data_IF_163922488890
#
_entry.id   IF_163922488890
#
_cell.length_a   1.000
_cell.length_b   1.000
_cell.length_c   1.000
_cell.angle_alpha   90.00
_cell.angle_beta   90.00
_cell.angle_gamma   90.00
#
_symmetry.space_group_name_H-M   'P 1'
#
loop_
_entity.id
_entity.type
_entity.pdbx_description
1 polymer ?
#
# COMPACT_ATOMS: atom_id res chain seq x y z
N UNK A 1 -6.14 16.22 -3.80
CA UNK A 1 -5.63 15.04 -3.09
C UNK A 1 -4.36 14.68 -4.79
N UNK A 2 -3.08 14.49 -4.40
CA UNK A 2 -2.20 14.30 -5.62
C UNK A 2 -2.02 13.08 -6.46
N UNK A 3 -2.11 13.04 -7.00
CA UNK A 3 -2.35 11.42 -7.92
C UNK A 3 -1.18 10.86 -8.72
N UNK A 4 -0.85 9.91 -9.00
CA UNK A 4 0.62 9.20 -9.61
C UNK A 4 0.38 8.14 -10.39
N UNK A 5 1.33 7.79 -11.07
CA UNK A 5 1.35 6.54 -12.26
C UNK A 5 1.55 5.29 -11.06
N UNK A 6 0.99 4.18 -11.41
CA UNK A 6 0.92 3.01 -10.57
C UNK A 6 1.94 1.46 -11.03
N UNK A 7 2.63 2.22 -11.37
CA UNK A 7 4.00 0.91 -12.37
C UNK A 7 3.63 1.58 -13.66
N UNK A 8 3.51 0.31 -14.83
CA UNK A 8 3.15 0.10 -15.61
C UNK A 8 1.76 0.18 -15.84
N UNK A 9 0.71 0.82 -15.02
CA UNK A 9 -0.58 0.60 -15.27
C UNK A 9 -1.16 1.73 -15.87
N UNK A 10 -1.86 2.19 -16.59
CA UNK A 10 -2.42 3.04 -17.56
C UNK A 10 -3.37 4.33 -16.68
N UNK A 11 -3.89 3.46 -15.21
CA UNK A 11 -4.36 4.44 -14.54
C UNK A 11 -4.02 5.11 -13.05
N UNK A 12 -3.64 6.30 -12.87
CA UNK A 12 -3.19 6.91 -12.07
C UNK A 12 -4.03 6.79 -10.81
N UNK A 13 -3.26 7.13 -9.73
CA UNK A 13 -3.55 6.09 -8.36
C UNK A 13 -3.54 7.76 -7.44
N UNK A 14 -4.10 8.37 -6.41
CA UNK A 14 -3.50 9.14 -5.20
C UNK A 14 -3.03 8.37 -4.12
N UNK A 15 -1.49 9.29 -4.25
CA UNK A 15 -0.35 9.10 -3.40
C UNK A 15 -0.87 8.59 -1.85
N UNK A 16 -1.57 8.84 -1.37
CA UNK A 16 -2.33 8.23 -0.28
C UNK A 16 -3.98 7.69 -0.14
N UNK A 17 -3.76 6.34 -0.56
CA UNK A 17 -4.41 4.92 -0.21
C UNK A 17 -5.43 4.80 0.92
N UNK A 18 -6.31 3.57 1.51
CA UNK A 18 -6.53 3.25 2.36
C UNK A 18 -6.26 2.04 2.64
N UNK A 19 -5.03 1.57 3.53
CA UNK A 19 -5.24 0.02 4.35
C UNK A 19 -6.47 -0.15 5.03
N UNK A 20 -6.64 -1.61 5.07
CA UNK A 20 -7.45 -2.24 5.61
C UNK A 20 -7.48 -3.36 6.77
N UNK A 21 -6.14 -3.50 7.10
CA UNK A 21 -5.26 -4.93 8.12
C UNK A 21 -6.33 -3.95 9.44
N UNK A 22 -6.73 -5.16 9.81
CA UNK A 22 -7.30 -4.99 11.49
C UNK A 22 -8.81 -3.59 10.72
N UNK A 23 -9.17 -3.85 9.83
CA UNK A 23 -10.40 -2.70 9.81
C UNK A 23 -11.49 -3.38 10.78
N UNK A 24 -11.65 -4.93 10.07
CA UNK A 24 -12.84 -5.93 10.49
C UNK A 24 -12.96 -5.80 12.43
N UNK A 25 -11.82 -5.06 13.16
CA UNK A 25 -12.08 -4.99 14.27
C UNK A 25 -13.23 -4.03 14.96
N UNK A 26 -13.38 -3.26 14.30
CA UNK A 26 -14.11 -2.08 14.32
C UNK A 26 -15.45 -2.66 14.41
N UNK A 27 -16.41 -1.99 14.81
CA UNK A 27 -17.99 -1.62 14.09
C UNK A 27 -18.21 -1.84 13.09
N UNK A 28 -18.63 -2.56 12.40
CA UNK A 28 -18.69 -2.82 11.09
C UNK A 28 -19.38 -1.75 9.91
N UNK A 29 -20.61 -0.59 10.55
CA UNK A 29 -20.88 0.42 10.06
C UNK A 29 -19.97 1.80 10.07
N UNK A 30 -19.54 1.64 11.11
CA UNK A 30 -18.56 2.78 11.45
C UNK A 30 -16.83 2.71 10.50
N UNK A 31 -16.34 1.07 10.09
CA UNK A 31 -15.42 1.21 9.22
C UNK A 31 -15.93 1.26 7.84
N UNK A 32 -17.29 0.81 7.21
CA UNK A 32 -17.54 0.82 6.09
C UNK A 32 -17.59 2.75 5.86
N UNK A 33 -18.05 3.53 6.80
CA UNK A 33 -18.39 4.58 6.64
C UNK A 33 -16.83 5.13 6.75
N UNK A 34 -15.61 4.93 7.39
CA UNK A 34 -14.29 5.60 7.07
C UNK A 34 -14.15 5.79 5.81
N UNK A 35 -14.02 4.41 4.95
CA UNK A 35 -13.87 3.94 3.66
C UNK A 35 -14.60 4.80 2.71
N UNK A 36 -15.68 5.16 2.65
CA UNK A 36 -16.39 5.68 2.02
C UNK A 36 -16.37 7.40 2.32
N UNK A 37 -15.48 7.80 3.42
CA UNK A 37 -15.16 9.06 3.81
C UNK A 37 -14.34 9.40 2.77
N UNK A 38 -13.12 7.78 2.92
CA UNK A 38 -11.65 8.31 2.32
C UNK A 38 -12.15 8.60 0.81
N UNK A 39 -12.74 7.81 -0.17
CA UNK A 39 -13.19 8.14 -0.88
C UNK A 39 -13.99 9.09 -1.65
N UNK A 40 -15.05 9.76 -0.49
CA UNK A 40 -15.33 11.39 -1.12
C UNK A 40 -14.07 12.67 -1.23
N UNK A 41 -12.97 11.96 0.01
CA UNK A 41 -11.63 12.78 -0.32
C UNK A 41 -11.19 12.63 -0.95
N UNK A 42 -11.24 11.41 -2.56
CA UNK A 42 -10.62 11.12 -3.18
C UNK A 42 -9.32 9.96 -2.88
N UNK A 43 -8.86 9.69 -2.33
CA UNK A 43 -8.27 7.91 -1.38
C UNK A 43 -8.93 7.05 -1.97
N UNK A 44 -8.74 7.03 -3.65
CA UNK A 44 -10.26 5.99 -4.24
C UNK A 44 -9.30 4.65 -4.45
N UNK A 45 -7.73 4.67 -4.18
CA UNK A 45 -6.70 3.42 -3.69
C UNK A 45 -6.73 2.60 -2.47
N UNK A 46 -8.08 1.24 -2.65
CA UNK A 46 -8.10 0.81 -1.47
C UNK A 46 -7.53 -0.67 -1.50
N UNK A 47 -6.59 -1.00 -0.41
CA UNK A 47 -5.96 -2.05 -0.19
C UNK A 47 -6.19 -3.33 0.98
N UNK A 48 -6.63 -4.15 0.38
CA UNK A 48 -6.96 -5.72 1.15
C UNK A 48 -6.18 -6.33 0.92
N UNK A 49 -6.65 -7.75 1.81
CA UNK A 49 -6.23 -9.03 1.60
C UNK A 49 -7.10 -10.40 2.05
N UNK A 50 -7.10 -10.91 1.28
CA UNK A 50 -7.81 -12.73 1.57
C UNK A 50 -7.11 -13.00 3.44
N UNK A 51 -6.09 -12.74 3.63
CA UNK A 51 -5.73 -12.77 4.95
C UNK A 51 -6.79 -12.12 6.30
N UNK A 52 -7.69 -10.43 5.78
CA UNK A 52 -7.65 -10.03 6.99
C UNK A 52 -9.19 -10.29 7.16
N UNK A 53 -9.02 -11.32 7.78
CA UNK A 53 -9.92 -11.74 8.43
C UNK A 53 -11.68 -11.58 7.32
N UNK A 54 -12.54 -10.43 7.68
CA UNK A 54 -13.81 -10.13 7.51
C UNK A 54 -13.44 -8.27 6.41
N UNK A 55 -12.17 -8.08 6.27
CA UNK A 55 -12.32 -6.96 5.42
C UNK A 55 -11.99 -7.07 3.99
N UNK A 56 -12.50 -7.73 3.29
CA UNK A 56 -12.99 -7.57 1.92
C UNK A 56 -14.31 -7.38 2.15
N UNK A 57 -15.13 -8.19 2.98
CA UNK A 57 -16.55 -7.91 3.04
C UNK A 57 -17.19 -6.93 3.40
N UNK A 58 -16.42 -6.15 4.39
CA UNK A 58 -16.49 -4.49 4.42
C UNK A 58 -15.92 -3.78 3.59
N UNK A 59 -14.93 -3.99 2.67
CA UNK A 59 -14.70 -3.03 1.65
C UNK A 59 -15.49 -3.44 0.65
N UNK A 60 -16.10 -4.28 0.07
CA UNK A 60 -17.51 -4.58 -0.88
C UNK A 60 -18.34 -3.96 0.03
N UNK A 61 -19.25 -4.16 0.83
CA UNK A 61 -19.64 -3.17 1.57
C UNK A 61 -19.78 -1.56 1.27
N UNK A 62 -18.82 -1.15 1.03
CA UNK A 62 -17.67 0.35 1.11
C UNK A 62 -17.93 0.83 -0.19
N UNK A 63 -17.76 -0.19 -1.65
CA UNK A 63 -17.57 0.55 -2.74
C UNK A 63 -18.43 -0.21 -3.60
N UNK A 64 -19.99 -0.98 -2.54
CA UNK A 64 -21.12 -0.77 -3.66
C UNK A 64 -21.68 0.56 -4.36
N UNK A 65 -21.76 0.12 -4.97
CA UNK A 65 -22.49 1.48 -6.09
C UNK A 65 -21.38 2.88 -6.82
N UNK A 66 -20.33 2.20 -6.25
CA UNK A 66 -18.89 2.74 -6.27
C UNK A 66 -17.55 2.53 -6.72
N UNK A 67 -17.50 1.31 -7.57
CA UNK A 67 -16.85 0.13 -7.52
C UNK A 67 -16.13 0.85 -9.11
N UNK A 68 -16.13 1.72 -10.05
CA UNK A 68 -15.78 2.30 -11.09
C UNK A 68 -14.75 2.93 -10.52
N UNK A 69 -15.02 4.17 -9.26
CA UNK A 69 -14.17 5.14 -8.81
C UNK A 69 -12.86 4.62 -8.23
N UNK A 70 -12.38 3.29 -7.57
CA UNK A 70 -12.10 2.46 -6.81
C UNK A 70 -10.73 1.69 -7.76
N UNK A 71 -9.51 1.84 -7.54
CA UNK A 71 -8.76 1.35 -7.38
C UNK A 71 -8.43 0.17 -6.65
N UNK A 72 -9.14 -1.18 -6.61
CA UNK A 72 -9.02 -1.66 -5.81
C UNK A 72 -7.84 -3.06 -5.80
N UNK A 73 -7.78 -3.06 -4.61
CA UNK A 73 -6.02 -4.24 -4.26
C UNK A 73 -6.64 -5.66 -3.52
N UNK A 74 -6.12 -6.63 -4.06
CA UNK A 74 -6.15 -7.64 -2.94
C UNK A 74 -5.12 -8.21 -2.94
N UNK A 75 -4.83 -9.27 -2.10
CA UNK A 75 -3.39 -10.11 -2.20
C UNK A 75 -3.70 -11.72 -1.95
N UNK A 76 -3.00 -12.56 -3.00
CA UNK A 76 -3.25 -14.13 -2.65
C UNK A 76 -2.16 -14.73 -1.44
N UNK A 77 -2.35 -15.31 -0.41
CA UNK A 77 -1.47 -16.17 0.14
C UNK A 77 -0.45 -16.87 -0.53
N UNK A 78 0.94 -17.20 0.01
CA UNK A 78 1.74 -17.71 -0.48
C UNK A 78 1.55 -18.95 -0.49
N UNK A 79 0.38 -20.15 0.20
CA UNK A 79 0.06 -21.15 0.36
C UNK A 79 -0.85 -21.37 -0.61
N UNK A 80 -1.53 -20.20 -1.63
CA UNK A 80 -2.31 -20.59 -2.22
C UNK A 80 -1.78 -19.80 -3.51
N UNK A 81 -0.92 -20.30 -3.78
CA UNK A 81 -0.19 -19.23 -4.77
C UNK A 81 0.20 -20.53 -6.30
N UNK A 82 -0.20 -21.65 -5.81
CA UNK A 82 0.18 -22.34 -7.23
C UNK A 82 -1.21 -21.97 -8.42
N UNK A 83 -0.39 -22.21 -9.70
CA UNK A 83 -1.23 -21.45 -10.81
C UNK A 83 -3.12 -21.79 -10.35
N UNK A 84 -3.48 -23.05 -10.32
CA UNK A 84 -4.78 -23.20 -9.72
C UNK A 84 -5.40 -22.98 -8.85
N UNK A 85 -4.51 -22.45 -7.44
CA UNK A 85 -4.72 -22.12 -5.98
C UNK A 85 -4.79 -19.96 -6.28
N UNK A 86 -4.26 -19.92 -7.55
CA UNK A 86 -4.29 -18.15 -7.22
C UNK A 86 -5.58 -18.11 -7.98
N UNK A 87 -5.84 -18.84 -9.04
CA UNK A 87 -6.95 -18.43 -9.45
C UNK A 87 -8.05 -18.88 -8.41
N UNK A 88 -8.18 -19.55 -7.61
CA UNK A 88 -9.30 -19.91 -6.94
C UNK A 88 -9.00 -18.81 -5.74
N UNK A 89 -8.04 -18.48 -5.04
CA UNK A 89 -8.38 -18.05 -4.29
C UNK A 89 -8.58 -16.48 -4.39
N UNK A 90 -8.22 -16.03 -5.66
CA UNK A 90 -8.94 -14.68 -6.30
C UNK A 90 -10.48 -14.43 -6.77
N UNK A 91 -10.78 -15.68 -7.15
CA UNK A 91 -12.65 -15.81 -6.98
C UNK A 91 -13.34 -16.02 -6.23
N UNK A 92 -12.64 -16.45 -4.59
CA UNK A 92 -13.19 -16.15 -3.65
C UNK A 92 -13.05 -15.01 -3.11
N UNK A 93 -11.70 -14.02 -3.08
CA UNK A 93 -12.21 -12.80 -3.33
C UNK A 93 -13.00 -11.78 -3.84
N UNK A 94 -13.02 -12.12 -4.61
CA UNK A 94 -13.71 -11.33 -5.61
C UNK A 94 -15.50 -11.77 -4.92
N UNK A 95 -15.85 -13.04 -4.68
CA UNK A 95 -16.86 -13.44 -4.07
C UNK A 95 -17.44 -12.29 -2.94
N UNK A 96 -16.53 -12.32 -1.86
CA UNK A 96 -16.67 -11.50 -0.70
C UNK A 96 -16.56 -9.65 -0.89
N UNK A 97 -15.72 -9.53 -1.69
CA UNK A 97 -15.77 -8.08 -2.17
C UNK A 97 -16.73 -7.21 -3.17
N UNK A 98 -17.98 -8.82 -3.79
CA UNK A 98 -19.01 -8.82 -4.31
C UNK A 98 -18.82 -7.89 -5.32
N UNK A 99 -17.51 -7.86 -6.25
CA UNK A 99 -17.55 -7.20 -7.46
C UNK A 99 -16.49 -8.40 -8.69
N UNK A 100 -16.65 -8.02 -9.56
CA UNK A 100 -15.91 -9.02 -10.71
C UNK A 100 -14.35 -8.72 -11.20
N UNK A 101 -13.80 -7.61 -10.44
CA UNK A 101 -12.67 -7.46 -11.06
C UNK A 101 -11.86 -7.13 -9.94
N UNK A 102 -10.30 -6.70 -9.88
CA UNK A 102 -9.83 -6.34 -9.27
C UNK A 102 -8.56 -5.44 -9.55
N UNK A 103 -8.43 -4.09 -9.74
CA UNK A 103 -7.27 -3.75 -10.91
C UNK A 103 -6.13 -3.74 -10.35
N UNK A 104 -5.92 -4.39 -9.08
CA UNK A 104 -4.16 -5.27 -8.91
C UNK A 104 -4.45 -6.52 -7.53
N UNK A 105 -3.58 -7.24 -7.73
CA UNK A 105 -3.69 -8.39 -7.53
C UNK A 105 -2.30 -8.70 -7.02
N UNK A 106 -1.71 -9.00 -5.77
CA UNK A 106 -0.42 -9.28 -5.20
C UNK A 106 -0.18 -10.81 -4.93
N UNK A 107 1.05 -10.90 -4.88
CA UNK A 107 1.22 -12.16 -4.14
C UNK A 107 1.74 -11.26 -2.80
N UNK A 108 1.40 -11.94 -1.27
CA UNK A 108 1.52 -11.04 -0.26
C UNK A 108 2.92 -11.31 -0.16
N UNK A 109 3.92 -12.25 0.04
CA UNK A 109 4.99 -12.44 0.13
C UNK A 109 6.00 -13.66 -0.33
N UNK A 110 7.09 -13.81 -0.57
CA UNK A 110 7.98 -15.11 -1.01
C UNK A 110 7.34 -16.49 -0.16
N UNK A 111 6.84 -17.03 -1.52
CA UNK A 111 6.64 -18.68 -0.97
C UNK A 111 7.19 -19.66 -1.21
N UNK A 112 7.04 -20.87 -0.92
CA UNK A 112 7.31 -22.35 -1.77
C UNK A 112 6.69 -22.32 -2.85
N UNK A 113 5.62 -21.93 -3.85
CA UNK A 113 5.71 -21.98 -5.16
C UNK A 113 6.60 -21.33 -6.03
N UNK A 114 6.77 -21.99 -7.32
CA UNK A 114 7.69 -21.37 -8.05
C UNK A 114 6.88 -20.22 -8.60
N UNK A 115 7.63 -19.03 -8.88
CA UNK A 115 6.80 -17.64 -9.29
C UNK A 115 5.95 -18.06 -10.91
N UNK A 116 6.72 -18.87 -11.77
CA UNK A 116 6.30 -19.10 -13.06
C UNK A 116 4.88 -19.34 -12.63
N UNK A 117 4.53 -20.53 -11.86
CA UNK A 117 3.02 -20.90 -11.77
C UNK A 117 2.00 -19.91 -10.87
N UNK A 118 2.62 -19.11 -9.74
CA UNK A 118 1.85 -17.71 -9.72
C UNK A 118 1.39 -17.30 -11.19
N UNK A 119 2.47 -16.30 -11.43
CA UNK A 119 1.98 -15.62 -12.84
C UNK A 119 1.58 -16.03 -13.75
N UNK A 120 1.66 -17.69 -13.80
CA UNK A 120 0.10 -18.24 -15.10
C UNK A 120 -0.79 -18.17 -14.03
N UNK A 121 -1.00 -18.09 -13.08
CA UNK A 121 -2.41 -17.68 -12.57
C UNK A 121 -3.00 -16.35 -12.57
N UNK A 122 -2.14 -15.47 -12.47
CA UNK A 122 -2.27 -13.72 -12.48
C UNK A 122 -2.48 -13.96 -14.03
N UNK A 123 -1.70 -14.18 -14.77
CA UNK A 123 -2.05 -13.61 -16.43
C UNK A 123 -3.26 -14.84 -16.82
N UNK A 124 -3.59 -15.62 -16.38
CA UNK A 124 -5.33 -16.66 -16.21
C UNK A 124 -6.25 -15.81 -16.09
N UNK A 125 -6.06 -14.64 -14.83
CA UNK A 125 -6.90 -14.08 -14.51
C UNK A 125 -7.28 -12.86 -15.30
N UNK A 126 -5.90 -12.16 -15.99
CA UNK A 126 -5.90 -11.01 -16.48
C UNK A 126 -6.85 -11.44 -17.80
N UNK A 127 -6.45 -12.34 -18.66
CA UNK A 127 -7.23 -13.17 -19.80
C UNK A 127 -8.74 -13.23 -19.35
N UNK A 128 -9.04 -13.76 -18.53
CA UNK A 128 -10.69 -13.32 -17.94
C UNK A 128 -11.07 -11.99 -17.69
N UNK A 129 -10.43 -11.22 -17.44
CA UNK A 129 -10.76 -9.67 -16.91
C UNK A 129 -10.91 -9.72 -15.37
N UNK A 130 -10.70 -10.56 -14.40
CA UNK A 130 -11.04 -10.46 -13.32
C UNK A 130 -9.62 -9.49 -12.48
N UNK A 131 -8.04 -9.61 -13.10
CA UNK A 131 -7.44 -8.74 -12.68
C UNK A 131 -7.09 -7.92 -13.84
N UNK A 132 -6.83 -6.58 -13.54
CA UNK A 132 -6.40 -5.97 -14.80
C UNK A 132 -4.72 -5.64 -14.83
N UNK A 133 -3.94 -5.81 -13.59
CA UNK A 133 -2.65 -5.57 -13.24
C UNK A 133 -2.21 -6.74 -11.77
N UNK A 134 -0.97 -7.11 -11.65
CA UNK A 134 -0.61 -7.50 -10.51
C UNK A 134 0.79 -7.04 -10.20
N UNK A 135 0.98 -7.83 -9.12
CA UNK A 135 2.36 -7.27 -8.34
C UNK A 135 2.85 -8.10 -7.60
N UNK A 136 3.56 -6.84 -6.42
CA UNK A 136 4.20 -7.97 -5.44
C UNK A 136 3.53 -7.13 -4.02
N UNK A 137 4.66 -7.99 -3.20
CA UNK A 137 4.25 -7.75 -1.38
C UNK A 137 5.75 -8.35 -0.89
N UNK A 138 6.50 -7.67 -0.11
CA UNK A 138 7.73 -8.25 0.84
C UNK A 138 8.86 -8.64 -0.30
N UNK A 139 8.95 -8.34 -1.43
CA UNK A 139 9.98 -8.76 -1.82
C UNK A 139 11.37 -8.31 -1.70
N UNK A 140 12.51 -8.22 -1.26
CA UNK A 140 13.97 -7.77 -1.51
C UNK A 140 14.45 -7.89 -2.98
N UNK A 141 15.09 -7.43 -3.04
CA UNK A 141 16.44 -6.97 -4.50
C UNK A 141 16.15 -8.58 -5.05
N UNK A 142 17.12 -9.73 -4.47
CA UNK A 142 17.19 -11.08 -5.29
C UNK A 142 15.49 -11.56 -5.66
N UNK A 143 14.84 -11.33 -4.58
CA UNK A 143 13.27 -11.83 -4.72
C UNK A 143 12.83 -10.95 -6.28
N UNK A 144 13.05 -9.28 -6.12
CA UNK A 144 12.73 -9.24 -7.81
C UNK A 144 13.35 -9.11 -8.66
N UNK A 145 14.64 -9.72 -8.77
CA UNK A 145 15.45 -10.00 -10.03
C UNK A 145 15.04 -11.33 -10.55
N UNK A 146 14.28 -12.30 -9.84
CA UNK A 146 13.76 -13.28 -10.09
C UNK A 146 12.47 -13.37 -10.64
N UNK A 147 11.86 -12.48 -10.02
CA UNK A 147 10.67 -12.17 -10.70
C UNK A 147 10.49 -11.40 -11.51
N UNK A 148 11.35 -10.54 -11.66
CA UNK A 148 11.41 -9.89 -13.19
C UNK A 148 11.68 -10.61 -14.19
N UNK A 149 12.49 -11.53 -14.14
CA UNK A 149 12.84 -12.88 -15.18
C UNK A 149 12.07 -13.79 -15.48
N UNK A 150 11.01 -13.79 -14.69
CA UNK A 150 9.99 -14.96 -14.50
C UNK A 150 8.36 -14.46 -14.62
N UNK A 151 8.39 -12.94 -14.69
CA UNK A 151 7.37 -12.63 -15.00
C UNK A 151 7.44 -11.46 -16.70
N UNK A 152 8.11 -11.01 -16.85
CA UNK A 152 8.97 -10.19 -18.11
C UNK A 152 9.08 -8.89 -17.27
N UNK A 153 9.47 -7.95 -18.50
CA UNK A 153 9.67 -6.93 -18.45
C UNK A 153 8.36 -6.08 -18.31
N UNK A 154 8.20 -5.14 -17.30
CA UNK A 154 6.83 -4.02 -17.14
C UNK A 154 5.83 -4.74 -16.84
N UNK A 155 5.89 -5.75 -16.49
CA UNK A 155 4.47 -7.04 -15.85
C UNK A 155 4.26 -6.34 -14.28
N UNK A 156 5.19 -6.38 -13.42
CA UNK A 156 5.35 -5.71 -11.90
C UNK A 156 5.10 -4.56 -12.20
N UNK A 157 3.66 -4.36 -11.42
CA UNK A 157 2.75 -2.68 -11.40
C UNK A 157 3.15 -2.64 -10.00
N UNK A 158 3.80 -3.14 -8.63
CA UNK A 158 4.09 -2.50 -7.56
C UNK A 158 4.87 -3.63 -6.73
N UNK A 159 5.47 -3.38 -5.77
CA UNK A 159 6.37 -4.06 -4.33
C UNK A 159 5.64 -2.86 -3.31
N UNK A 160 4.74 -3.79 -2.55
CA UNK A 160 3.65 -3.58 -1.60
C UNK A 160 4.97 -3.90 -0.11
N UNK A 161 5.19 -2.91 0.87
CA UNK A 161 6.80 -3.05 1.75
C UNK A 161 5.95 -2.09 2.81
N UNK A 162 7.11 -2.77 4.30
CA UNK A 162 6.84 -1.89 4.96
C UNK A 162 8.14 -0.73 5.29
N UNK A 163 7.05 0.15 5.42
CA UNK A 163 7.85 1.64 5.63
C UNK A 163 7.43 2.91 5.95
N UNK A 164 8.14 2.84 7.43
CA UNK A 164 7.35 3.93 8.35
C UNK A 164 9.28 4.69 8.90
N UNK A 165 9.15 5.92 9.51
CA UNK A 165 9.20 6.66 10.37
C UNK A 165 11.12 5.64 10.62
N UNK A 166 10.17 4.91 11.40
CA UNK A 166 11.34 3.93 12.58
C UNK A 166 11.69 2.63 11.22
N UNK A 167 11.43 2.31 10.10
CA UNK A 167 11.56 1.52 9.20
C UNK A 167 12.05 1.59 8.03
N UNK A 168 13.06 1.92 7.71
CA UNK A 168 13.18 2.65 6.19
C UNK A 168 14.15 1.96 5.60
N UNK A 169 14.11 0.48 5.60
CA UNK A 169 15.57 -0.27 4.86
C UNK A 169 15.17 -0.34 3.43
N UNK A 170 13.99 -0.29 3.09
CA UNK A 170 13.68 -0.48 1.66
C UNK A 170 14.61 1.18 0.87
N UNK A 171 15.10 1.99 1.35
CA UNK A 171 15.76 3.12 0.66
C UNK A 171 17.14 2.86 0.33
N UNK A 172 17.69 1.46 0.90
CA UNK A 172 18.81 0.74 0.29
C UNK A 172 19.28 0.44 -0.56
N UNK A 173 17.90 -0.59 -1.13
CA UNK A 173 18.37 -0.79 -2.42
C UNK A 173 16.89 -1.15 -3.09
N UNK A 174 15.46 -1.67 -2.25
CA UNK A 174 14.30 -2.02 -3.37
C UNK A 174 14.17 -0.70 -3.41
N UNK A 175 13.90 0.29 -3.22
CA UNK A 175 13.52 1.12 -3.61
C UNK A 175 13.67 1.93 -4.88
N UNK A 176 15.72 2.26 -5.08
CA UNK A 176 16.07 2.56 -6.22
C UNK A 176 15.71 1.35 -7.19
N UNK A 177 15.95 0.04 -7.03
CA UNK A 177 15.49 -0.73 -7.82
C UNK A 177 14.17 -1.09 -8.03
N UNK A 178 12.66 -0.66 -7.76
CA UNK A 178 11.56 -0.34 -8.37
C UNK A 178 11.50 0.78 -8.86
N UNK A 179 12.49 1.88 -9.36
CA UNK A 179 12.56 3.41 -9.39
C UNK A 179 13.29 3.08 -10.82
N UNK A 180 14.27 2.27 -10.90
CA UNK A 180 14.85 2.17 -11.99
C UNK A 180 13.80 1.09 -12.96
N UNK A 181 13.21 0.10 -12.61
CA UNK A 181 12.90 -0.44 -13.27
C UNK A 181 10.82 0.03 -13.13
N UNK A 182 10.86 1.12 -13.34
CA UNK A 182 9.34 1.66 -12.93
C UNK A 182 8.36 1.27 -12.63
N UNK A 183 8.70 0.52 -11.14
CA UNK A 183 7.61 -0.53 -10.34
C UNK A 183 7.08 0.55 -9.58
N UNK A 184 5.97 0.76 -8.81
CA UNK A 184 5.32 1.57 -7.64
C UNK A 184 5.90 0.86 -6.41
N UNK A 185 6.13 1.59 -5.76
CA UNK A 185 6.31 1.08 -4.14
C UNK A 185 5.25 1.69 -3.39
N UNK A 186 4.44 0.70 -2.64
CA UNK A 186 3.07 1.29 -1.97
C UNK A 186 3.64 0.91 -0.57
N UNK A 187 3.64 1.57 0.18
CA UNK A 187 3.74 1.61 1.82
C UNK A 187 2.78 1.34 2.63
N UNK A 188 3.15 0.39 3.13
CA UNK A 188 2.47 -0.75 4.37
C UNK A 188 2.58 -0.25 5.57
N UNK A 189 1.49 0.03 7.08
CA UNK A 189 1.88 0.29 8.21
C UNK A 189 2.90 1.57 8.23
N UNK A 190 2.40 2.86 7.84
CA UNK A 190 2.93 4.17 7.50
C UNK A 190 3.88 4.66 8.76
N UNK A 191 2.12 4.67 9.96
CA UNK A 191 2.48 4.88 11.25
C UNK A 191 3.21 3.90 12.42
N UNK A 192 4.17 2.79 12.01
CA UNK A 192 4.50 1.98 12.45
C UNK A 192 3.40 1.12 12.94
N UNK A 193 3.88 -0.13 14.14
CA UNK A 193 2.92 -0.98 14.62
C UNK A 193 2.90 -0.81 16.20
N UNK A 194 2.06 0.65 16.29
CA UNK A 194 2.27 0.95 18.29
C UNK A 194 3.20 2.00 18.03
N UNK A 195 4.21 2.53 17.56
CA UNK A 195 5.41 2.90 17.91
C UNK A 195 5.69 4.11 16.81
N UNK A 196 4.48 4.68 16.61
CA UNK A 196 4.28 5.95 16.24
C UNK A 196 5.37 7.12 17.29
N UNK A 197 6.25 8.40 16.91
CA UNK A 197 7.01 9.08 17.74
C UNK A 197 6.02 9.64 18.62
N UNK A 198 6.64 9.57 19.87
CA UNK A 198 5.35 10.67 20.21
C UNK A 198 6.04 11.80 20.52
N UNK A 199 5.05 13.06 20.55
CA UNK A 199 4.78 14.08 20.62
C UNK A 199 6.16 14.84 21.87
N UNK A 200 6.56 14.42 22.41
CA UNK A 200 7.77 14.39 23.16
C UNK A 200 8.99 14.00 23.26
N UNK A 201 9.06 13.32 22.42
CA UNK A 201 10.63 12.76 21.93
C UNK A 201 10.99 13.42 21.19
N UNK A 202 12.21 13.90 20.27
CA UNK A 202 13.11 14.63 19.97
C UNK A 202 12.64 14.18 18.19
N UNK A 203 12.36 13.26 17.89
CA UNK A 203 11.72 13.56 16.71
C UNK A 203 10.35 13.29 16.32
N UNK A 204 9.91 13.24 17.72
CA UNK A 204 8.20 13.49 17.79
C UNK A 204 8.26 15.30 17.86
N UNK A 205 8.97 16.16 18.69
CA UNK A 205 9.10 17.59 18.46
C UNK A 205 9.07 18.14 17.44
N UNK A 206 10.04 17.55 16.17
CA UNK A 206 10.52 17.98 14.62
C UNK A 206 8.84 17.96 14.35
N UNK A 207 8.52 16.78 14.11
CA UNK A 207 7.20 16.07 13.34
C UNK A 207 5.91 17.61 13.73
N UNK A 208 5.79 17.95 14.83
CA UNK A 208 4.65 18.70 15.44
C UNK A 208 5.20 20.22 15.59
N UNK A 209 6.60 20.84 15.34
CA UNK A 209 6.80 21.40 14.83
C UNK A 209 6.59 22.26 13.50
N UNK A 210 6.91 20.82 12.77
CA UNK A 210 6.71 21.20 11.13
C UNK A 210 5.09 21.20 10.76
N UNK A 211 4.46 20.22 11.78
CA UNK A 211 3.00 20.42 11.49
C UNK A 211 2.37 21.36 11.70
N UNK A 212 2.79 22.31 13.03
CA UNK A 212 1.98 23.41 13.44
C UNK A 212 2.56 24.60 12.44
N UNK A 213 3.46 24.67 11.58
CA UNK A 213 3.59 25.42 10.35
C UNK A 213 2.85 25.51 9.22
N UNK A 214 2.58 24.31 8.76
CA UNK A 214 1.15 23.71 7.62
C UNK A 214 -0.30 23.64 8.34
N UNK A 215 -0.30 24.03 9.74
CA UNK A 215 -1.78 23.93 10.13
C UNK A 215 -2.06 22.64 9.99
N UNK A 216 -1.47 21.43 9.74
CA UNK A 216 -1.51 20.03 9.76
C UNK A 216 -1.17 19.33 11.14
N UNK A 217 -1.58 17.97 10.79
CA UNK A 217 -1.07 16.84 12.40
C UNK A 217 0.34 16.40 11.84
N UNK A 218 1.29 15.48 12.95
CA UNK A 218 2.26 15.16 12.67
C UNK A 218 2.13 13.97 12.02
N UNK A 219 0.70 13.05 12.17
CA UNK A 219 0.43 12.28 11.05
C UNK A 219 0.20 12.35 9.75
N UNK A 220 0.00 13.39 8.75
CA UNK A 220 0.24 13.97 7.68
C UNK A 220 1.27 14.66 7.37
N UNK A 221 2.75 14.97 8.11
CA UNK A 221 3.91 14.97 7.58
C UNK A 221 4.37 13.89 7.57
N UNK A 222 4.39 12.80 8.81
CA UNK A 222 4.25 11.54 8.30
C UNK A 222 4.11 11.02 7.15
N UNK A 223 3.15 10.86 6.73
CA UNK A 223 2.57 10.40 4.93
C UNK A 223 3.10 11.17 4.15
N UNK A 224 3.04 12.28 3.78
CA UNK A 224 3.49 13.48 2.77
C UNK A 224 5.48 13.27 2.57
N UNK A 225 6.06 13.13 3.91
CA UNK A 225 7.63 12.31 3.91
C UNK A 225 7.19 10.96 3.56
N UNK A 226 6.61 9.64 3.63
CA UNK A 226 6.91 8.84 3.34
C UNK A 226 6.56 8.88 2.00
N UNK A 227 5.32 9.43 0.99
CA UNK A 227 5.18 10.10 -0.64
C UNK A 227 6.26 10.95 -1.14
N UNK A 228 7.46 11.22 -0.21
CA UNK A 228 8.08 12.54 -1.15
C UNK A 228 8.79 12.30 -2.31
N UNK A 229 9.22 10.74 -3.04
CA UNK A 229 10.06 10.36 -4.19
C UNK A 229 8.46 9.97 -5.34
N UNK A 230 9.11 10.06 -6.46
CA UNK A 230 7.62 9.82 -7.38
C UNK A 230 7.07 8.10 -7.32
N UNK A 231 7.65 7.20 -7.03
CA UNK A 231 7.64 6.30 -6.62
C UNK A 231 6.35 5.54 -5.52
N UNK A 232 6.66 6.21 -4.73
CA UNK A 232 6.05 6.62 -3.58
C UNK A 232 4.06 6.85 -3.23
N UNK A 233 4.09 5.42 -2.48
CA UNK A 233 2.60 5.62 -2.60
C UNK A 233 2.55 4.89 -0.77
N UNK A 234 1.52 5.46 -0.16
CA UNK A 234 1.20 4.89 1.35
C UNK A 234 -0.63 4.54 1.12
N UNK A 235 -0.88 3.52 2.24
CA UNK A 235 -1.98 2.43 2.42
C UNK A 235 -2.38 2.84 4.10
N UNK A 236 -2.14 4.25 4.76
CA UNK A 236 -2.58 4.20 6.25
C UNK A 236 -4.15 3.51 6.39
N UNK A 237 -4.60 2.72 7.34
CA UNK A 237 -5.37 2.74 8.20
C UNK A 237 -6.30 3.27 8.88
N UNK A 238 -7.51 3.66 8.02
CA UNK A 238 -8.20 4.51 9.10
C UNK A 238 -9.54 3.82 9.48
N UNK A 239 -9.92 3.32 10.35
CA UNK A 239 -11.69 2.98 11.38
C UNK A 239 -12.35 3.90 11.64
N UNK A 240 -12.23 5.49 11.64
CA UNK A 240 -13.50 6.31 12.14
C UNK A 240 -12.88 7.28 11.08
N UNK A 241 -14.25 7.97 10.18
CA UNK A 241 -14.66 8.79 9.34
C UNK A 241 -13.28 10.24 9.68
N UNK A 242 -13.09 10.39 10.87
CA UNK A 242 -12.36 11.82 10.99
C UNK A 242 -10.88 11.19 11.03
N UNK A 243 -10.50 9.82 10.90
CA UNK A 243 -8.74 9.65 10.54
C UNK A 243 -8.77 9.60 9.48
N UNK A 244 -9.97 9.07 8.19
CA UNK A 244 -10.12 9.04 6.85
C UNK A 244 -9.44 10.08 6.56
N UNK A 245 -10.44 11.30 6.91
CA UNK A 245 -10.19 12.77 6.84
C UNK A 245 -8.60 13.25 7.33
N UNK A 246 -8.67 13.07 8.36
CA UNK A 246 -7.02 13.06 8.73
C UNK A 246 -5.38 13.29 7.56
N UNK A 247 -5.99 11.87 7.76
CA UNK A 247 -4.91 10.98 6.36
C UNK A 247 -4.91 11.84 5.01
N UNK A 248 -6.51 11.59 4.64
CA UNK A 248 -6.62 12.54 3.03
C UNK A 248 -6.17 14.02 2.76
N UNK A 249 -6.31 14.80 3.87
CA UNK A 249 -5.20 16.07 4.03
C UNK A 249 -3.86 15.99 3.73
N UNK A 250 -3.04 15.27 4.29
CA UNK A 250 -1.85 14.44 4.17
C UNK A 250 -1.55 14.56 2.22
N UNK A 251 -2.32 14.32 1.40
CA UNK A 251 -1.97 14.43 -0.32
C UNK A 251 -2.50 15.83 -0.65
N UNK A 252 -2.30 16.87 0.25
CA UNK A 252 -2.23 18.21 -0.61
C UNK A 252 -1.11 18.85 0.29
N UNK A 253 -0.45 18.41 1.28
CA UNK A 253 0.47 18.55 2.14
C UNK A 253 1.83 19.09 1.15
N UNK A 254 2.49 19.87 1.27
CA UNK A 254 3.97 20.10 0.82
C UNK A 254 5.10 20.69 1.64
N UNK A 255 5.82 19.94 1.74
CA UNK A 255 6.96 19.80 3.11
C UNK A 255 8.12 20.46 1.73
N UNK A 256 9.00 21.14 2.40
CA UNK A 256 10.12 22.41 1.79
C UNK A 256 10.78 20.79 1.99
N UNK A 257 12.15 21.91 1.63
CA UNK A 257 13.61 20.60 1.30
C UNK A 257 13.87 20.57 2.60
N UNK A 258 13.99 21.82 3.04
CA UNK A 258 14.59 21.91 4.48
C UNK A 258 14.29 21.21 5.98
N UNK A 259 12.48 21.17 5.59
CA UNK A 259 11.66 20.06 6.12
C UNK A 259 11.90 18.82 6.06
N UNK A 260 11.80 18.62 4.89
CA UNK A 260 12.41 17.07 4.83
C UNK A 260 13.93 16.38 5.17
N UNK A 261 14.68 17.37 5.46
CA UNK A 261 15.88 17.36 5.65
C UNK A 261 15.93 17.04 7.28
N UNK A 262 15.10 18.20 7.84
CA UNK A 262 15.07 18.02 9.16
C UNK A 262 14.48 17.00 9.76
N UNK A 263 13.34 16.16 8.78
CA UNK A 263 12.41 15.29 9.61
C UNK A 263 13.54 13.92 9.16
N UNK A 264 15.02 13.91 7.62
CA UNK A 264 15.49 12.68 8.25
C UNK A 264 16.73 12.91 8.95
N UNK A 265 17.21 13.82 9.51
CA UNK A 265 18.35 14.17 10.32
C UNK A 265 17.34 13.73 11.76
N UNK A 266 16.32 13.67 11.77
CA UNK A 266 15.27 12.84 13.34
C UNK A 266 15.17 11.69 13.47
N UNK A 267 15.22 11.21 12.14
CA UNK A 267 14.72 9.75 11.99
C UNK A 267 15.39 9.22 10.94
N UNK A 268 17.45 8.98 11.34
CA UNK A 268 18.12 8.65 10.56
C UNK A 268 18.07 7.43 9.76
N UNK A 269 18.34 7.58 8.31
CA UNK A 269 18.34 5.74 8.19
C UNK A 269 19.23 4.73 8.64
N UNK A 270 18.97 3.76 9.19
CA UNK A 270 19.69 2.77 10.20
C UNK A 270 20.64 1.75 8.92
N UNK A 271 21.39 0.96 9.98
CA UNK A 271 22.22 0.35 8.48
C UNK A 271 21.37 -0.87 7.88
N UNK A 272 21.90 -0.63 6.58
CA UNK A 272 20.94 -1.92 5.66
C UNK A 272 20.65 -3.46 6.69
N UNK A 273 19.73 -3.90 7.04
CA UNK A 273 19.32 -5.28 7.25
C UNK A 273 19.60 -6.51 6.27
N UNK A 274 20.01 -7.43 7.36
CA UNK A 274 20.12 -8.75 5.97
C UNK A 274 18.76 -9.21 5.44
N UNK A 275 18.02 -9.18 5.78
CA UNK A 275 16.76 -9.22 4.80
C UNK A 275 15.73 -8.81 5.02
N UNK A 276 14.92 -8.09 4.32
CA UNK A 276 13.53 -7.11 4.12
C UNK A 276 12.81 -6.92 5.82
N UNK A 277 12.50 -6.26 6.57
CA UNK A 277 11.95 -6.27 7.20
C UNK A 277 10.18 -5.92 7.08
N UNK A 278 9.64 -7.41 7.67
CA UNK A 278 8.02 -7.05 7.24
C UNK A 278 7.06 -7.64 9.04
N UNK A 279 6.28 -7.24 8.86
CA UNK A 279 4.96 -7.88 9.52
C UNK A 279 4.47 -8.79 9.74
#
# INVERSE_FOLDING_TARGET
>A
MERRPFGPVPREVPVIGQGTWYIDDAHRPTAVAALRRGLDLGMTHIDTAEMYGDAEIVVGEAIAGRRDEVFLVSKVLPTNASRAGTVAACERSLARLRTDRLDCYLLHWPGSHPLEETFAGFERLREQGKILSWGLSNFDVPDLDAAWKAGGEGRIACNQVLYHLGERAIEHAVLPWCEEHGVAVVAYSPFGHGDFPGPRTPGGRVLEEIAARHGATARQVVLRFLVRRPSLLAIPKASSAEHAADNAAAGALRLTDAELARIDAAFPLAPRPRRLPML
#
